data_IF_429786064889
#
_entry.id   IF_429786064889
#
_cell.length_a   1.000
_cell.length_b   1.000
_cell.length_c   1.000
_cell.angle_alpha   90.00
_cell.angle_beta   90.00
_cell.angle_gamma   90.00
#
_symmetry.space_group_name_H-M   'P 1'
#
loop_
_entity.id
_entity.type
_entity.pdbx_description
1 polymer ?
#
# COMPACT_ATOMS: atom_id res chain seq x y z
N UNK A 1 21.81 29.38 6.33
CA UNK A 1 20.59 29.98 6.01
C UNK A 1 21.15 29.75 4.78
N UNK A 2 21.66 29.68 3.69
CA UNK A 2 21.67 29.43 2.00
C UNK A 2 21.21 27.97 1.67
N UNK A 3 21.29 26.74 2.43
CA UNK A 3 20.62 25.38 2.16
C UNK A 3 19.56 25.30 2.12
N UNK A 4 18.65 26.23 3.20
CA UNK A 4 17.30 25.76 3.11
C UNK A 4 16.45 26.41 1.92
N UNK A 5 16.97 28.00 1.34
CA UNK A 5 16.73 28.20 0.14
C UNK A 5 17.02 27.09 -0.77
N UNK A 6 17.54 26.35 -0.94
CA UNK A 6 18.14 25.72 -2.44
C UNK A 6 16.71 24.71 -2.24
N UNK A 7 16.96 23.58 -1.13
CA UNK A 7 15.71 22.74 -0.73
C UNK A 7 14.77 23.30 -1.66
N UNK A 8 13.89 24.30 -0.49
CA UNK A 8 12.32 25.02 -1.14
C UNK A 8 12.79 24.93 -2.24
N UNK A 9 13.11 25.86 -3.07
CA UNK A 9 13.54 26.09 -4.40
C UNK A 9 13.39 24.52 -5.23
N UNK A 10 13.70 23.57 -4.88
CA UNK A 10 14.13 22.29 -5.40
C UNK A 10 12.63 21.52 -5.52
N UNK A 11 11.97 21.78 -4.01
CA UNK A 11 10.82 21.37 -3.95
C UNK A 11 9.99 21.47 -4.76
N UNK A 12 9.81 23.33 -4.74
CA UNK A 12 8.58 23.41 -5.64
C UNK A 12 8.96 23.49 -6.77
N UNK A 13 10.03 22.95 -7.39
CA UNK A 13 9.77 22.70 -8.78
C UNK A 13 9.77 21.40 -8.85
N UNK A 14 10.04 20.46 -7.96
CA UNK A 14 9.69 19.20 -8.44
C UNK A 14 8.04 19.18 -8.10
N UNK A 15 7.14 19.53 -7.02
CA UNK A 15 6.35 19.87 -7.50
C UNK A 15 5.19 20.59 -8.39
N UNK A 16 6.01 21.86 -8.73
CA UNK A 16 5.25 21.85 -10.17
C UNK A 16 5.45 20.88 -11.66
N UNK A 17 6.45 20.03 -11.68
CA UNK A 17 6.93 19.13 -12.56
C UNK A 17 5.67 17.53 -12.37
N UNK A 18 5.67 17.15 -10.96
CA UNK A 18 4.79 16.15 -10.98
C UNK A 18 3.18 17.15 -11.03
N UNK A 19 2.71 18.55 -10.96
CA UNK A 19 1.35 18.58 -11.21
C UNK A 19 1.48 19.06 -12.50
N UNK A 20 2.56 19.18 -13.87
CA UNK A 20 2.62 18.76 -14.68
C UNK A 20 2.66 17.89 -15.76
N UNK A 21 3.00 16.38 -15.07
CA UNK A 21 2.64 15.27 -15.29
C UNK A 21 1.51 14.49 -14.41
N UNK A 22 0.94 14.89 -13.90
CA UNK A 22 -0.34 14.66 -13.15
C UNK A 22 -1.27 13.29 -14.32
N UNK A 23 -1.53 13.74 -15.29
CA UNK A 23 -2.39 12.50 -16.09
C UNK A 23 -1.32 11.24 -15.96
N UNK A 24 -0.19 11.80 -16.40
CA UNK A 24 0.81 10.35 -16.76
C UNK A 24 0.92 9.86 -15.37
N UNK A 25 0.76 10.86 -14.35
CA UNK A 25 1.11 9.91 -12.79
C UNK A 25 -0.22 9.09 -12.79
N UNK A 26 -1.64 9.92 -13.19
CA UNK A 26 -3.00 9.04 -13.01
C UNK A 26 -2.88 8.20 -13.56
N UNK A 27 -2.62 7.78 -14.75
CA UNK A 27 -2.59 6.86 -15.96
C UNK A 27 -1.34 5.57 -15.21
N UNK A 28 -0.98 5.73 -14.53
CA UNK A 28 -0.06 4.83 -14.27
C UNK A 28 -0.25 4.37 -12.22
N UNK A 29 -1.47 4.74 -11.97
CA UNK A 29 -2.66 4.23 -10.68
C UNK A 29 -1.32 5.01 -9.72
N UNK A 30 -1.03 6.59 -9.93
CA UNK A 30 0.00 6.92 -8.75
C UNK A 30 -0.56 8.55 -8.37
N UNK A 31 -0.50 8.15 -7.45
CA UNK A 31 -0.97 9.85 -6.87
C UNK A 31 -0.43 10.25 -5.30
N UNK A 32 0.14 11.62 -5.95
CA UNK A 32 1.20 12.07 -4.82
C UNK A 32 0.07 13.31 -4.36
N UNK A 33 0.23 13.62 -3.15
CA UNK A 33 -0.33 15.26 -1.97
C UNK A 33 1.10 15.13 -1.22
N UNK A 34 1.69 16.18 -1.57
CA UNK A 34 2.41 17.31 -0.76
C UNK A 34 2.09 17.77 1.23
N UNK A 35 2.37 17.87 1.52
CA UNK A 35 1.76 17.81 3.48
C UNK A 35 1.88 19.79 3.16
N UNK A 36 0.42 20.30 3.28
CA UNK A 36 0.11 21.31 3.16
C UNK A 36 0.65 22.67 4.56
N UNK A 37 1.15 21.97 5.84
CA UNK A 37 1.27 22.05 6.64
C UNK A 37 2.84 22.01 7.50
N UNK A 38 3.58 21.35 6.29
CA UNK A 38 4.57 20.62 6.59
C UNK A 38 5.48 20.50 5.30
N UNK A 39 5.93 21.39 4.81
CA UNK A 39 6.62 21.45 3.32
C UNK A 39 7.85 20.04 3.25
N UNK A 40 8.67 20.04 4.28
CA UNK A 40 9.89 18.80 4.48
C UNK A 40 8.94 17.49 4.62
N UNK A 41 7.55 17.11 4.27
CA UNK A 41 6.50 15.68 3.79
C UNK A 41 5.99 16.26 2.77
N UNK A 42 5.93 14.89 2.32
CA UNK A 42 4.94 14.60 1.46
C UNK A 42 4.20 12.91 1.49
N UNK A 43 3.17 12.66 0.42
CA UNK A 43 2.46 11.06 0.30
C UNK A 43 2.45 10.70 -0.47
N UNK A 44 2.63 9.24 -0.48
CA UNK A 44 1.90 9.67 -2.21
C UNK A 44 1.05 7.63 -1.65
N UNK A 45 0.06 7.45 -2.68
CA UNK A 45 -0.50 6.31 -2.86
C UNK A 45 -0.58 5.68 -3.95
N UNK A 46 -0.42 4.69 -4.26
CA UNK A 46 -0.17 3.05 -5.80
C UNK A 46 -1.29 2.91 -5.63
N UNK A 47 -1.93 2.49 -6.52
CA UNK A 47 -2.81 1.05 -6.67
C UNK A 47 -2.23 0.39 -7.56
N UNK A 48 -2.50 -1.00 -7.78
CA UNK A 48 -1.39 -2.26 -7.85
C UNK A 48 -2.27 -2.08 -9.57
N UNK A 49 -1.25 -2.13 -10.24
CA UNK A 49 -1.66 -2.60 -11.72
C UNK A 49 -1.95 -4.01 -12.07
N UNK A 50 -2.80 -3.55 -13.23
CA UNK A 50 -3.55 -5.26 -13.80
C UNK A 50 -1.84 -6.28 -14.11
N UNK A 51 -3.23 -7.02 -13.90
CA UNK A 51 -2.20 -8.29 -14.74
C UNK A 51 -0.60 -8.89 -13.53
N UNK A 52 -0.89 -8.10 -12.21
CA UNK A 52 -0.30 -8.09 -11.01
C UNK A 52 -0.72 -9.24 -10.00
N UNK A 53 -0.33 -9.64 -8.98
CA UNK A 53 -1.02 -9.67 -7.31
C UNK A 53 -1.45 -8.84 -6.65
N UNK A 54 -0.67 -7.39 -7.19
CA UNK A 54 -1.15 -6.39 -6.20
C UNK A 54 -2.47 -5.32 -7.00
N UNK A 55 -3.28 -6.19 -8.08
CA UNK A 55 -4.09 -5.06 -8.67
C UNK A 55 -5.00 -4.86 -7.62
N UNK A 56 -5.57 -3.69 -7.99
CA UNK A 56 -6.52 -3.20 -6.96
C UNK A 56 -6.37 -2.56 -5.79
N UNK A 57 -5.27 -2.88 -5.36
CA UNK A 57 -4.68 -2.77 -3.70
C UNK A 57 -3.97 -1.34 -3.68
N UNK A 58 -4.42 -0.38 -2.36
CA UNK A 58 -4.01 0.54 -2.22
C UNK A 58 -2.88 0.38 -0.91
N UNK A 59 -1.62 1.14 -2.06
CA UNK A 59 -0.19 1.15 -1.38
C UNK A 59 0.38 1.97 -0.88
N UNK A 60 0.43 3.03 0.87
CA UNK A 60 0.69 4.12 1.01
C UNK A 60 2.47 4.21 1.63
N UNK A 61 3.16 5.34 0.87
CA UNK A 61 4.26 5.76 1.13
C UNK A 61 4.43 7.32 1.75
N UNK A 62 5.17 8.01 2.73
CA UNK A 62 5.44 8.55 3.11
C UNK A 62 6.88 9.19 3.07
N UNK A 63 7.08 10.30 2.38
CA UNK A 63 8.46 10.83 2.15
C UNK A 63 8.47 12.27 2.96
N UNK A 64 10.00 12.44 3.61
CA UNK A 64 10.66 13.03 4.14
C UNK A 64 11.87 13.63 4.25
N UNK A 65 11.86 15.15 3.06
CA UNK A 65 12.93 15.85 2.87
C UNK A 65 13.58 16.05 3.76
N UNK A 66 14.73 16.26 3.63
CA UNK A 66 15.72 16.64 4.85
C UNK A 66 16.56 18.67 4.04
N UNK A 67 16.83 19.10 4.80
CA UNK A 67 17.43 20.41 4.10
C UNK A 67 18.31 20.30 2.79
N UNK A 68 19.39 18.99 3.16
CA UNK A 68 20.19 18.73 1.88
C UNK A 68 19.44 18.33 0.73
N UNK A 69 18.43 18.02 0.43
CA UNK A 69 17.95 17.69 -0.31
C UNK A 69 17.92 18.70 -1.71
N UNK A 70 18.36 18.43 -2.84
CA UNK A 70 18.42 17.11 -3.48
C UNK A 70 20.08 16.61 -3.58
N UNK A 71 20.84 17.22 -2.56
CA UNK A 71 22.20 16.60 -2.36
C UNK A 71 21.95 14.93 -2.09
N UNK A 72 20.90 15.16 -1.08
CA UNK A 72 20.79 13.51 -0.38
C UNK A 72 19.37 13.09 -1.00
N UNK A 73 19.09 11.73 -0.96
CA UNK A 73 17.08 11.51 -0.81
C UNK A 73 16.59 11.50 -0.27
N UNK A 74 14.81 11.99 -0.89
CA UNK A 74 14.41 12.36 0.96
C UNK A 74 14.35 10.28 1.58
N UNK A 75 13.63 10.49 2.54
CA UNK A 75 13.46 9.26 3.39
C UNK A 75 12.21 8.83 2.65
N UNK A 76 11.83 8.06 2.23
CA UNK A 76 10.89 7.65 1.69
C UNK A 76 10.57 5.86 2.44
N UNK A 77 9.40 6.34 3.02
CA UNK A 77 8.50 5.00 4.22
C UNK A 77 7.26 4.29 3.43
N UNK A 78 7.45 3.16 3.41
CA UNK A 78 6.41 2.22 2.83
C UNK A 78 5.42 1.96 4.47
N UNK A 79 4.28 2.40 4.24
CA UNK A 79 3.34 2.13 5.41
C UNK A 79 2.39 1.39 4.85
N UNK A 80 2.52 0.20 6.07
CA UNK A 80 2.14 -1.19 5.88
C UNK A 80 0.81 -0.83 6.96
N UNK A 81 -0.13 -1.58 6.52
CA UNK A 81 -0.96 -1.84 7.86
C UNK A 81 -1.30 -3.33 7.89
N UNK A 82 -0.31 -4.28 7.28
CA UNK A 82 -0.18 -5.82 7.56
C UNK A 82 0.81 -5.93 8.43
N UNK A 83 1.19 -6.82 9.00
CA UNK A 83 2.26 -7.86 9.31
C UNK A 83 3.26 -8.74 7.81
N UNK A 84 2.49 -8.47 6.65
CA UNK A 84 2.99 -8.83 5.35
C UNK A 84 3.87 -8.39 4.67
N UNK A 85 4.99 -9.07 4.19
CA UNK A 85 6.03 -8.56 3.23
C UNK A 85 5.64 -8.56 2.10
N UNK A 86 4.49 -7.46 1.44
CA UNK A 86 4.05 -7.44 0.08
C UNK A 86 4.94 -7.95 -0.85
N UNK A 87 6.17 -7.29 -0.40
CA UNK A 87 7.83 -7.51 -1.42
C UNK A 87 8.68 -7.68 -0.98
N UNK A 88 9.26 -8.22 -1.73
CA UNK A 88 11.04 -8.22 -1.09
C UNK A 88 11.78 -6.98 -0.57
N UNK A 89 11.45 -6.11 -1.24
CA UNK A 89 11.97 -4.06 -1.34
C UNK A 89 11.02 -3.58 -0.11
N UNK A 90 10.28 -3.89 0.11
CA UNK A 90 9.34 -3.45 0.98
C UNK A 90 9.03 -4.01 2.24
N UNK A 91 9.82 -3.61 3.33
CA UNK A 91 9.54 -4.42 4.11
C UNK A 91 8.23 -3.97 5.54
N UNK A 92 7.96 -4.88 6.25
CA UNK A 92 7.00 -4.46 7.23
C UNK A 92 7.07 -2.89 8.29
N UNK A 93 8.73 -3.05 8.36
CA UNK A 93 9.13 -2.00 9.41
C UNK A 93 8.84 -0.70 8.67
N UNK A 94 8.45 -0.58 7.15
CA UNK A 94 8.66 0.81 6.34
C UNK A 94 9.79 0.96 6.33
N UNK A 95 11.07 -0.04 6.13
CA UNK A 95 11.99 0.12 5.32
C UNK A 95 11.70 -0.21 3.31
N UNK A 96 12.34 0.48 2.52
CA UNK A 96 12.04 0.51 1.65
C UNK A 96 13.96 0.48 0.83
N UNK A 97 13.65 -0.88 -0.15
CA UNK A 97 15.48 -1.21 -0.29
C UNK A 97 15.11 -1.03 -1.40
N UNK A 98 15.97 -0.08 -2.18
CA UNK A 98 15.77 1.12 -3.82
C UNK A 98 17.03 1.95 -3.96
N UNK A 99 18.12 2.02 -4.73
CA UNK A 99 19.85 2.28 -5.14
C UNK A 99 19.17 3.72 -5.37
N UNK A 100 18.07 3.80 -5.54
CA UNK A 100 17.52 5.36 -6.33
C UNK A 100 17.20 6.03 -4.65
N UNK A 101 17.34 5.53 -3.54
CA UNK A 101 17.49 5.99 -2.10
C UNK A 101 18.32 5.81 -1.40
N UNK A 102 19.35 5.14 -1.68
CA UNK A 102 20.85 4.59 -1.02
C UNK A 102 20.44 3.63 -0.30
N UNK A 103 19.71 3.04 -0.19
CA UNK A 103 19.14 2.21 1.04
C UNK A 103 19.44 0.84 0.25
N UNK A 104 19.85 0.18 -0.74
CA UNK A 104 20.60 -1.19 -1.77
C UNK A 104 21.69 -0.58 -2.96
N UNK A 105 21.89 -1.21 -2.86
CA UNK A 105 23.40 -1.62 -3.86
C UNK A 105 23.11 -1.14 -5.39
N UNK A 106 23.72 -0.42 -6.03
CA UNK A 106 23.61 -0.09 -6.95
C UNK A 106 23.91 1.08 -7.94
N UNK A 107 23.49 2.10 -8.47
CA UNK A 107 23.32 3.60 -8.81
C UNK A 107 22.86 4.39 -8.32
N UNK A 108 23.26 4.67 -7.42
CA UNK A 108 22.56 5.76 -5.71
C UNK A 108 22.30 6.68 -6.42
N UNK A 109 21.58 7.76 -5.22
CA UNK A 109 21.07 8.92 -5.84
C UNK A 109 21.68 10.17 -6.09
N UNK A 110 21.37 10.43 -7.54
CA UNK A 110 21.69 11.87 -7.81
C UNK A 110 20.93 13.03 -7.49
N UNK A 111 21.54 14.33 -7.76
CA UNK A 111 20.74 15.31 -8.06
C UNK A 111 19.64 15.65 -8.74
N UNK A 112 20.23 15.14 -9.79
CA UNK A 112 19.21 15.29 -11.17
C UNK A 112 17.89 14.14 -11.05
N UNK A 113 17.84 13.15 -9.74
CA UNK A 113 16.72 12.46 -9.88
C UNK A 113 15.22 13.10 -8.91
N UNK A 114 14.63 12.83 -9.22
CA UNK A 114 13.31 13.83 -8.48
C UNK A 114 12.07 13.09 -7.70
N UNK A 115 11.08 13.36 -6.50
CA UNK A 115 10.10 12.85 -6.58
C UNK A 115 9.52 11.71 -7.90
N UNK A 116 9.18 12.31 -8.80
CA UNK A 116 8.50 11.91 -10.30
C UNK A 116 9.34 10.58 -10.21
N UNK A 117 10.70 10.83 -10.36
CA UNK A 117 11.75 9.78 -10.78
C UNK A 117 11.35 8.27 -9.49
N UNK A 118 11.14 8.54 -8.13
CA UNK A 118 10.92 7.99 -7.22
C UNK A 118 9.67 6.75 -7.01
N UNK A 119 8.62 7.75 -7.83
CA UNK A 119 7.53 7.48 -7.67
C UNK A 119 6.83 6.18 -8.83
N UNK A 120 8.16 6.81 -9.80
CA UNK A 120 7.79 5.77 -11.06
C UNK A 120 8.44 4.17 -10.55
N UNK A 121 9.36 4.57 -10.22
CA UNK A 121 10.66 3.35 -9.81
C UNK A 121 9.86 2.17 -8.58
N UNK A 122 9.27 2.94 -7.79
CA UNK A 122 8.05 2.38 -7.26
C UNK A 122 7.11 1.73 -6.97
N UNK A 123 6.54 2.33 -8.25
CA UNK A 123 5.49 1.72 -9.16
C UNK A 123 5.80 0.11 -9.60
N UNK A 124 7.30 0.92 -10.42
CA UNK A 124 7.93 -0.19 -11.58
C UNK A 124 8.03 -1.47 -10.79
N UNK A 125 8.22 -1.54 -9.08
CA UNK A 125 8.62 -3.32 -8.88
C UNK A 125 7.53 -4.12 -8.30
N UNK A 126 6.05 -3.31 -8.30
CA UNK A 126 4.93 -3.74 -8.05
C UNK A 126 4.75 -4.86 -9.36
N UNK A 127 5.18 -5.71 -9.75
CA UNK A 127 5.34 -6.66 -10.44
C UNK A 127 4.90 -7.99 -10.54
N UNK A 128 3.86 -9.06 -11.56
CA UNK A 128 4.57 -10.38 -11.34
C UNK A 128 5.36 -10.83 -10.85
N UNK A 129 5.44 -11.88 -10.16
CA UNK A 129 6.73 -12.83 -9.95
C UNK A 129 7.62 -11.85 -9.31
N UNK A 130 7.41 -10.92 -7.84
CA UNK A 130 8.05 -10.15 -7.58
C UNK A 130 9.28 -10.58 -6.22
N UNK A 131 8.61 -11.96 -6.23
CA UNK A 131 9.79 -12.73 -5.19
C UNK A 131 11.05 -12.79 -5.76
N UNK A 132 11.05 -12.79 -7.71
CA UNK A 132 12.41 -12.46 -8.07
C UNK A 132 13.47 -11.38 -7.61
N UNK A 133 12.89 -10.90 -6.91
CA UNK A 133 13.40 -9.53 -6.34
C UNK A 133 14.59 -9.55 -5.04
N UNK A 134 14.57 -11.04 -4.66
CA UNK A 134 15.35 -11.75 -3.50
C UNK A 134 16.32 -12.14 -3.97
N UNK A 135 18.21 -11.36 -3.21
CA UNK A 135 18.61 -12.03 -4.76
C UNK A 135 18.97 -13.74 -4.23
N UNK A 136 19.14 -14.57 -5.64
CA UNK A 136 19.06 -15.32 -5.53
C UNK A 136 18.34 -16.72 -6.02
N UNK A 137 17.23 -15.53 -5.88
CA UNK A 137 16.05 -16.33 -6.20
C UNK A 137 15.13 -16.09 -7.73
N UNK A 138 15.10 -16.96 -8.66
CA UNK A 138 14.42 -17.30 -10.44
C UNK A 138 13.23 -18.04 -10.23
N UNK A 139 12.83 -16.97 -11.56
CA UNK A 139 11.49 -17.58 -12.09
C UNK A 139 11.15 -18.63 -11.69
N UNK A 140 11.64 -19.72 -11.89
CA UNK A 140 11.89 -21.41 -11.98
C UNK A 140 11.82 -21.39 -9.98
N UNK A 141 12.02 -20.76 -9.37
CA UNK A 141 11.70 -21.31 -7.92
C UNK A 141 10.56 -21.75 -7.69
N UNK A 142 10.88 -22.56 -6.91
CA UNK A 142 9.16 -23.33 -5.69
C UNK A 142 8.34 -22.26 -5.55
N UNK A 143 8.81 -21.29 -4.63
CA UNK A 143 7.96 -20.51 -4.18
C UNK A 143 7.71 -19.15 -4.47
N UNK A 144 7.98 -18.82 -5.90
CA UNK A 144 7.39 -17.82 -7.12
C UNK A 144 5.99 -17.88 -6.69
N UNK A 145 5.05 -18.95 -7.33
CA UNK A 145 3.75 -19.02 -7.73
C UNK A 145 3.03 -18.80 -6.04
N UNK A 146 3.48 -19.84 -5.13
CA UNK A 146 3.08 -19.57 -3.62
C UNK A 146 3.01 -18.25 -3.43
N UNK A 147 4.09 -17.14 -3.67
CA UNK A 147 4.41 -16.23 -3.20
C UNK A 147 3.68 -15.44 -3.82
N UNK A 148 3.06 -15.20 -5.11
CA UNK A 148 2.03 -14.39 -6.16
C UNK A 148 0.84 -14.66 -5.44
N UNK A 149 -0.04 -16.17 -4.99
CA UNK A 149 -0.77 -16.67 -4.20
C UNK A 149 -1.22 -15.72 -3.48
N UNK A 150 0.07 -15.71 -2.19
CA UNK A 150 -0.58 -15.40 -1.14
C UNK A 150 -0.39 -13.95 -0.97
N UNK A 151 0.94 -13.02 -1.55
CA UNK A 151 0.13 -11.77 -2.33
C UNK A 151 -1.16 -11.40 -2.76
N UNK A 152 -1.83 -12.23 -3.82
CA UNK A 152 -2.87 -11.90 -4.24
C UNK A 152 -3.58 -11.80 -2.81
N UNK A 153 -3.92 -13.13 -2.22
CA UNK A 153 -4.88 -13.70 -1.01
C UNK A 153 -4.70 -11.76 -0.04
N UNK A 154 -3.41 -11.64 0.31
CA UNK A 154 -3.02 -10.45 1.25
C UNK A 154 -3.41 -9.24 0.62
N UNK A 155 -3.19 -8.81 -0.41
CA UNK A 155 -3.41 -7.86 -1.30
C UNK A 155 -5.25 -7.47 -0.83
N UNK A 156 -5.74 -8.65 -1.05
CA UNK A 156 -8.06 -8.43 -1.26
C UNK A 156 -7.83 -7.95 0.18
N UNK A 157 -7.66 -8.92 0.88
CA UNK A 157 -7.43 -8.58 2.72
C UNK A 157 -7.06 -7.63 3.15
N UNK A 158 -5.72 -6.85 2.63
CA UNK A 158 -5.51 -5.81 3.93
C UNK A 158 -4.99 -4.25 2.68
N UNK A 159 -4.89 -4.76 1.83
CA UNK A 159 -4.74 -3.56 0.56
C UNK A 159 -6.33 -3.13 0.06
N UNK A 160 -6.88 -3.92 0.55
CA UNK A 160 -8.50 -3.17 -0.37
C UNK A 160 -9.49 -3.47 0.87
N UNK A 161 -10.01 -4.63 1.37
CA UNK A 161 -10.60 -4.50 1.90
C UNK A 161 -10.42 -4.08 3.52
N UNK A 162 -9.48 -4.14 3.83
CA UNK A 162 -9.36 -3.58 5.28
C UNK A 162 -9.10 -1.97 5.13
N UNK A 163 -8.98 -1.60 4.21
CA UNK A 163 -8.34 0.49 3.55
C UNK A 163 -9.90 0.89 3.92
N UNK A 164 -10.69 0.00 3.17
CA UNK A 164 -12.32 0.21 2.53
C UNK A 164 -12.74 0.34 4.29
N UNK A 165 -12.64 -1.17 4.44
CA UNK A 165 -13.67 -1.00 6.38
C UNK A 165 -12.89 0.30 7.24
N UNK A 166 -11.67 0.53 7.15
CA UNK A 166 -11.10 1.63 7.83
C UNK A 166 -11.75 2.57 7.69
N UNK A 167 -11.97 3.34 6.32
CA UNK A 167 -12.18 4.08 5.68
C UNK A 167 -13.91 4.46 6.40
N UNK A 168 -14.57 3.84 6.49
CA UNK A 168 -16.08 3.31 6.71
C UNK A 168 -16.43 3.67 8.29
N UNK A 169 -15.35 2.75 8.90
CA UNK A 169 -15.59 3.04 10.63
C UNK A 169 -14.92 4.14 11.21
N UNK A 170 -13.80 4.95 10.04
CA UNK A 170 -13.78 6.24 10.67
C UNK A 170 -14.70 7.75 10.00
N UNK A 171 -15.69 7.02 9.35
CA UNK A 171 -16.89 7.94 8.88
C UNK A 171 -17.97 8.12 9.67
N UNK A 172 -18.53 6.62 10.34
CA UNK A 172 -19.73 6.34 11.27
C UNK A 172 -19.21 6.76 12.53
N UNK A 173 -17.70 6.92 12.70
CA UNK A 173 -17.84 7.61 13.74
C UNK A 173 -17.71 9.12 14.58
N UNK A 174 -17.46 9.80 13.60
CA UNK A 174 -17.76 11.25 12.87
C UNK A 174 -18.90 11.50 13.28
N UNK A 175 -20.34 10.40 12.25
CA UNK A 175 -21.48 10.65 12.46
C UNK A 175 -21.91 10.56 13.70
N UNK A 176 -21.76 9.82 14.96
CA UNK A 176 -21.84 9.50 15.86
C UNK A 176 -21.50 10.55 16.58
N UNK A 177 -20.63 11.34 16.59
CA UNK A 177 -20.23 12.57 17.99
C UNK A 177 -21.57 13.37 17.47
N UNK A 178 -21.75 13.36 16.39
CA UNK A 178 -22.88 14.96 16.35
C UNK A 178 -23.81 14.75 17.38
N UNK A 179 -24.61 13.35 17.63
CA UNK A 179 -25.85 13.16 17.45
C UNK A 179 -26.49 12.56 19.32
N UNK A 180 -24.76 12.29 20.27
CA UNK A 180 -25.10 11.59 21.39
C UNK A 180 -23.94 12.27 22.78
N UNK A 181 -24.09 12.96 23.33
CA UNK A 181 -23.34 13.38 24.59
C UNK A 181 -24.29 12.44 26.19
N UNK A 182 -24.60 11.34 25.45
CA UNK A 182 -24.87 10.19 26.88
C UNK A 182 -24.84 8.49 26.84
N UNK A 183 -24.10 8.14 26.63
CA UNK A 183 -24.32 6.44 26.95
C UNK A 183 -22.96 5.74 26.16
N UNK A 184 -21.45 5.48 26.84
CA UNK A 184 -20.94 4.57 27.23
C UNK A 184 -21.15 3.09 27.95
N UNK A 185 -21.76 2.18 26.61
CA UNK A 185 -21.79 0.98 27.16
C UNK A 185 -21.47 -0.01 26.21
N UNK A 186 -20.12 -0.58 26.47
CA UNK A 186 -20.31 -2.39 25.49
C UNK A 186 -20.96 -2.44 24.02
N UNK A 187 -19.91 -2.72 23.24
CA UNK A 187 -19.42 -3.83 22.74
C UNK A 187 -18.43 -4.12 21.89
N UNK A 188 -17.45 -4.66 23.10
CA UNK A 188 -16.02 -5.70 22.40
C UNK A 188 -16.11 -7.06 21.77
N UNK A 189 -16.55 -6.21 20.55
CA UNK A 189 -16.25 -8.44 20.19
C UNK A 189 -16.14 -8.21 18.93
N UNK A 190 -15.42 -7.57 18.28
CA UNK A 190 -14.65 -7.33 16.76
C UNK A 190 -12.98 -7.41 16.99
N UNK A 191 -12.38 -8.90 16.27
CA UNK A 191 -11.03 -9.07 16.11
C UNK A 191 -10.46 -7.85 16.28
N UNK A 192 -9.81 -8.01 17.80
CA UNK A 192 -8.66 -6.75 18.11
C UNK A 192 -7.85 -7.38 17.33
N UNK A 193 -7.33 -7.09 16.45
CA UNK A 193 -5.87 -6.42 15.86
C UNK A 193 -5.17 -5.51 16.66
N UNK A 194 -4.38 -5.63 16.90
CA UNK A 194 -3.72 -4.35 17.80
C UNK A 194 -3.41 -3.58 17.59
N UNK A 195 -4.91 -2.55 17.37
CA UNK A 195 -4.66 -1.44 16.73
C UNK A 195 -3.94 -0.26 18.01
N UNK A 196 -3.39 -1.25 19.18
CA UNK A 196 -2.79 -0.47 19.90
C UNK A 196 -1.21 0.13 19.69
N UNK A 197 -0.61 -0.23 18.46
CA UNK A 197 0.66 -0.21 18.18
C UNK A 197 0.77 0.15 16.53
N UNK A 198 -0.55 0.66 16.50
CA UNK A 198 -0.47 1.93 14.41
C UNK A 198 -0.76 2.95 15.21
N UNK A 199 0.71 3.82 15.18
CA UNK A 199 0.40 4.61 15.65
C UNK A 199 -0.70 5.88 14.94
N UNK A 200 -1.06 6.87 15.92
CA UNK A 200 -2.40 7.58 15.51
C UNK A 200 -1.87 8.14 13.81
N UNK A 201 -0.61 8.53 13.71
CA UNK A 201 0.21 9.31 12.07
C UNK A 201 -0.17 8.55 11.00
N UNK A 202 -0.26 6.93 10.68
CA UNK A 202 -0.60 6.73 9.46
C UNK A 202 -1.49 6.10 8.93
N UNK A 203 -2.83 6.12 9.76
CA UNK A 203 -4.02 6.27 9.27
C UNK A 203 -4.76 7.84 9.06
N UNK A 204 -3.80 8.64 9.24
CA UNK A 204 -3.91 10.13 8.67
C UNK A 204 -3.19 10.12 7.03
N UNK A 205 -2.71 9.25 6.47
CA UNK A 205 -2.25 8.97 4.87
C UNK A 205 -3.76 8.25 4.54
N UNK A 206 -4.32 7.08 4.68
CA UNK A 206 -5.26 6.88 4.13
C UNK A 206 -6.62 7.96 3.88
N UNK A 207 -6.99 8.83 5.29
CA UNK A 207 -7.38 9.66 5.07
C UNK A 207 -7.72 11.01 4.08
N UNK A 208 -5.92 11.12 3.67
CA UNK A 208 -5.99 12.42 2.77
C UNK A 208 -6.27 11.55 1.46
N UNK A 209 -6.44 10.45 1.40
CA UNK A 209 -6.84 9.87 -0.24
C UNK A 209 -7.80 9.18 -0.55
N UNK A 210 -8.69 9.35 0.69
CA UNK A 210 -10.15 8.83 0.61
C UNK A 210 -11.26 8.77 0.26
N UNK A 211 -11.03 9.72 -1.30
CA UNK A 211 -11.92 10.26 -2.78
C UNK A 211 -11.86 8.99 -3.40
N UNK A 212 -10.25 9.20 -3.63
CA UNK A 212 -9.55 8.63 -4.68
C UNK A 212 -9.76 7.13 -4.22
N UNK A 213 -9.68 6.83 -2.88
CA UNK A 213 -9.92 5.04 -2.88
C UNK A 213 -11.34 4.56 -3.18
N UNK A 214 -12.10 5.55 -2.59
CA UNK A 214 -13.90 5.14 -2.64
C UNK A 214 -14.12 5.07 -4.24
N UNK A 215 -13.81 6.14 -4.95
CA UNK A 215 -14.10 6.44 -6.33
C UNK A 215 -13.70 4.57 -7.39
N UNK A 216 -12.39 4.47 -6.95
CA UNK A 216 -11.69 3.68 -7.31
C UNK A 216 -12.13 2.09 -7.26
N UNK A 217 -12.76 2.23 -5.62
CA UNK A 217 -13.10 0.67 -5.13
C UNK A 217 -14.63 0.85 -5.68
N UNK A 218 -15.55 1.85 -5.71
CA UNK A 218 -16.65 1.86 -6.61
C UNK A 218 -16.95 0.84 -7.59
N UNK A 219 -15.74 1.68 -8.79
CA UNK A 219 -16.03 1.94 -10.33
C UNK A 219 -15.27 0.15 -10.39
N UNK A 220 -14.80 -0.27 -9.78
CA UNK A 220 -13.90 -1.93 -9.78
C UNK A 220 -14.63 -2.91 -8.76
N UNK A 221 -15.74 -2.56 -7.92
CA UNK A 221 -15.97 -3.79 -6.96
C UNK A 221 -16.47 -4.90 -7.73
N UNK A 222 -17.06 -4.54 -8.97
CA UNK A 222 -17.79 -6.15 -9.82
C UNK A 222 -16.26 -7.14 -9.57
N UNK A 223 -14.77 -6.43 -10.42
CA UNK A 223 -14.03 -6.93 -10.86
C UNK A 223 -13.12 -7.39 -9.62
N UNK A 224 -13.44 -6.52 -8.29
CA UNK A 224 -12.99 -7.23 -7.13
C UNK A 224 -13.66 -8.87 -6.50
N UNK A 225 -14.92 -8.19 -6.61
CA UNK A 225 -15.62 -9.92 -6.51
C UNK A 225 -14.88 -10.50 -7.26
N UNK A 226 -14.65 -10.75 -8.97
CA UNK A 226 -14.80 -11.65 -9.66
C UNK A 226 -13.00 -12.29 -9.49
N UNK A 227 -12.18 -11.58 -9.12
CA UNK A 227 -10.59 -11.49 -8.10
C UNK A 227 -11.05 -12.46 -7.37
N UNK A 228 -11.91 -12.13 -6.44
CA UNK A 228 -11.84 -13.15 -4.48
C UNK A 228 -12.52 -14.79 -5.36
N UNK A 229 -12.84 -14.72 -6.18
CA UNK A 229 -13.72 -16.24 -6.81
C UNK A 229 -12.81 -16.81 -7.46
N UNK A 230 -12.31 -16.12 -8.20
CA UNK A 230 -11.27 -17.08 -9.43
C UNK A 230 -9.49 -17.26 -8.10
N UNK A 231 -9.86 -16.37 -7.10
CA UNK A 231 -8.75 -16.85 -6.39
C UNK A 231 -9.48 -18.11 -5.31
N UNK A 232 -10.58 -18.06 -4.94
CA UNK A 232 -10.53 -19.07 -4.65
C UNK A 232 -10.73 -20.58 -5.30
N UNK A 233 -11.34 -20.17 -6.63
CA UNK A 233 -10.73 -21.28 -7.41
C UNK A 233 -9.29 -22.07 -7.37
N UNK A 234 -8.78 -20.81 -7.67
CA UNK A 234 -6.45 -21.11 -7.93
C UNK A 234 -6.56 -21.44 -6.20
N UNK A 235 -6.88 -21.66 -4.85
CA UNK A 235 -7.05 -22.11 -3.78
C UNK A 235 -7.45 -23.36 -3.86
N UNK A 236 -8.68 -23.90 -3.86
CA UNK A 236 -8.75 -25.20 -3.83
C UNK A 236 -8.56 -26.12 -4.99
N UNK A 237 -7.65 -25.75 -6.08
CA UNK A 237 -6.77 -26.60 -7.35
C UNK A 237 -5.59 -26.37 -6.80
N UNK A 238 -4.54 -25.93 -6.19
CA UNK A 238 -3.90 -25.97 -5.97
C UNK A 238 -2.90 -26.55 -5.04
N UNK A 239 -1.87 -27.95 -5.91
CA UNK A 239 -1.22 -28.89 -5.16
C UNK A 239 -0.52 -28.42 -3.75
N UNK A 240 -0.14 -27.15 -3.97
CA UNK A 240 0.85 -27.03 -2.71
C UNK A 240 -0.10 -26.13 -1.59
N UNK A 241 -1.46 -26.22 -1.69
CA UNK A 241 -1.66 -25.32 -0.28
C UNK A 241 -2.48 -26.97 0.63
N UNK A 242 -2.24 -26.77 1.49
CA UNK A 242 -2.73 -27.75 2.38
C UNK A 242 -3.90 -27.67 3.58
N UNK A 243 -5.13 -27.77 3.72
CA UNK A 243 -6.02 -27.73 4.95
C UNK A 243 -5.87 -25.73 4.99
N UNK A 244 -6.27 -25.39 3.34
CA UNK A 244 -6.30 -23.99 3.57
C UNK A 244 -4.81 -22.87 3.91
N UNK A 245 -3.51 -24.02 4.43
CA UNK A 245 -2.50 -23.25 4.67
C UNK A 245 -1.47 -23.26 3.61
N UNK A 246 -0.56 -21.84 3.44
CA UNK A 246 0.21 -21.83 2.34
C UNK A 246 1.45 -21.55 3.11
N UNK A 247 2.84 -22.20 3.05
CA UNK A 247 4.34 -22.06 3.58
C UNK A 247 5.01 -21.53 2.53
N UNK A 248 5.88 -20.59 2.68
CA UNK A 248 6.76 -19.72 1.95
C UNK A 248 7.85 -20.34 2.79
N UNK A 249 8.58 -21.11 2.22
CA UNK A 249 10.06 -21.72 2.48
C UNK A 249 11.34 -20.19 3.08
N UNK A 250 11.32 -19.77 1.29
CA UNK A 250 12.45 -18.33 1.41
C UNK A 250 12.27 -17.62 2.92
N UNK A 251 11.31 -17.38 2.64
CA UNK A 251 10.70 -16.25 4.55
C UNK A 251 10.49 -17.38 5.37
N UNK A 252 10.17 -18.61 5.65
CA UNK A 252 10.14 -19.71 6.73
C UNK A 252 8.78 -19.20 7.47
N UNK A 253 7.58 -18.38 6.23
CA UNK A 253 6.51 -18.00 6.48
C UNK A 253 5.32 -19.14 6.41
N UNK A 254 4.40 -19.33 7.38
CA UNK A 254 3.58 -19.83 7.34
C UNK A 254 2.18 -19.03 7.70
N UNK A 255 0.90 -19.32 6.59
CA UNK A 255 0.03 -18.14 6.28
C UNK A 255 -1.40 -19.58 6.33
N UNK A 256 -2.58 -18.91 7.12
CA UNK A 256 -3.92 -20.02 6.26
C UNK A 256 -4.66 -18.65 5.88
N UNK A 257 -5.46 -19.19 4.73
CA UNK A 257 -6.15 -18.36 3.42
C UNK A 257 -7.60 -18.57 3.81
N UNK A 258 -8.47 -17.81 4.43
CA UNK A 258 -9.79 -18.11 4.82
C UNK A 258 -10.80 -17.15 3.49
N UNK A 259 -11.23 -17.78 2.37
CA UNK A 259 -12.08 -17.22 1.40
C UNK A 259 -13.23 -16.84 1.88
N UNK A 260 -13.97 -17.81 2.66
CA UNK A 260 -15.44 -17.26 3.39
C UNK A 260 -15.10 -15.99 4.00
N UNK A 261 -14.07 -15.54 4.59
CA UNK A 261 -13.75 -14.37 5.87
C UNK A 261 -13.71 -13.20 4.14
N UNK A 262 -13.19 -12.93 2.89
CA UNK A 262 -12.86 -12.32 2.55
C UNK A 262 -14.47 -12.16 1.56
N UNK A 263 -15.14 -13.11 1.04
CA UNK A 263 -16.13 -12.44 1.09
C UNK A 263 -17.29 -11.81 1.77
N UNK A 264 -17.43 -12.69 3.27
CA UNK A 264 -17.89 -11.56 4.33
C UNK A 264 -17.68 -10.11 4.31
N UNK A 265 -16.04 -9.95 4.41
CA UNK A 265 -15.95 -8.61 4.39
C UNK A 265 -16.68 -8.25 2.95
N UNK A 266 -16.22 -8.12 2.28
CA UNK A 266 -16.64 -7.55 0.82
C UNK A 266 -17.74 -7.15 0.62
N UNK A 267 -18.96 -8.62 1.04
CA UNK A 267 -20.54 -7.91 1.04
C UNK A 267 -20.90 -7.39 1.78
N UNK A 268 -20.32 -7.41 3.20
CA UNK A 268 -20.85 -5.61 4.34
C UNK A 268 -20.27 -4.68 3.75
N UNK A 269 -18.96 -4.58 2.92
CA UNK A 269 -18.54 -3.19 2.39
C UNK A 269 -19.38 -2.72 0.89
N UNK A 270 -19.54 -3.76 0.18
CA UNK A 270 -20.78 -3.83 -1.09
C UNK A 270 -21.86 -3.05 -0.74
N UNK A 271 -22.62 -3.39 0.69
CA UNK A 271 -24.20 -3.13 0.81
C UNK A 271 -24.33 -1.52 1.14
N UNK A 272 -23.30 -1.25 1.69
CA UNK A 272 -22.35 0.38 2.08
C UNK A 272 -22.72 1.38 0.57
N UNK A 273 -22.05 0.79 -0.11
CA UNK A 273 -21.91 1.52 -1.83
C UNK A 273 -22.55 1.09 -2.75
N UNK A 274 -24.24 0.66 -2.29
CA UNK A 274 -25.15 0.02 -3.24
C UNK A 274 -26.07 1.54 -3.53
#
# INVERSE_FOLDING_TARGET
MSNNNNCLKRLINDLKYIKKNNLELLKNNIFYKHDENNYMMGYAMLIGNSDTPYNYGYYFFKFIFSNNYPYEPPIVKFISNSNVRFHPNLYVNGKICLSILNTWKGEGWTSCQSIYSILIIISSILTQNSLTYEPGITISHYDVEKYNLLIEYKNIEYSILHIIDLINNISDNKNNISDDKNNISDNKNYISYNTNNICNNDNNIIIKFKEEIIDNFIKNKSDINKKIKILSTNIDTSSFINKNTININTYNLKYNLNIDKLFKIFYKIENKYK
#
